data_IF_398829267497
#
_entry.id   IF_398829267497
#
_cell.length_a   1.000
_cell.length_b   1.000
_cell.length_c   1.000
_cell.angle_alpha   90.00
_cell.angle_beta   90.00
_cell.angle_gamma   90.00
#
_symmetry.space_group_name_H-M   'P 1'
#
loop_
_entity.id
_entity.type
_entity.pdbx_description
1 polymer ?
#
# COMPACT_ATOMS: atom_id res chain seq x y z
N UNK A 1 12.14 -4.92 0.33
CA UNK A 1 12.16 -5.87 1.60
C UNK A 1 12.20 -7.27 1.30
N UNK A 2 13.04 -7.94 1.10
CA UNK A 2 13.39 -9.09 0.28
C UNK A 2 13.60 -10.10 2.11
N UNK A 3 12.94 -10.59 2.70
CA UNK A 3 12.77 -11.07 3.85
C UNK A 3 12.94 -9.62 5.08
N UNK A 4 13.23 -10.38 6.17
CA UNK A 4 13.55 -9.50 7.79
C UNK A 4 12.46 -9.36 8.21
N UNK A 5 12.50 -8.26 9.55
CA UNK A 5 11.41 -8.12 10.22
C UNK A 5 12.10 -6.61 10.40
N UNK A 6 12.60 -5.53 9.78
CA UNK A 6 12.48 -4.12 10.03
C UNK A 6 11.17 -3.51 10.56
N UNK A 7 11.13 -2.87 11.28
CA UNK A 7 10.69 -1.57 12.46
C UNK A 7 10.49 -0.56 11.57
N UNK A 8 10.07 0.04 10.37
CA UNK A 8 10.48 1.41 10.17
C UNK A 8 9.11 2.09 10.77
N UNK A 9 9.69 3.49 10.83
CA UNK A 9 8.47 4.42 11.01
C UNK A 9 8.63 5.95 10.45
N UNK A 10 7.63 6.42 9.67
CA UNK A 10 8.23 7.35 8.89
C UNK A 10 8.92 7.55 7.83
N UNK A 11 8.57 6.94 6.48
CA UNK A 11 9.28 6.55 5.20
C UNK A 11 8.41 7.62 4.42
N UNK A 12 9.59 7.74 3.77
CA UNK A 12 9.08 8.65 2.38
C UNK A 12 9.73 7.82 0.88
N UNK A 13 8.62 7.50 -0.05
CA UNK A 13 9.35 7.19 -1.66
C UNK A 13 8.64 8.12 -2.79
N UNK A 14 9.35 8.56 -3.17
CA UNK A 14 9.39 9.76 -4.58
C UNK A 14 9.89 9.51 -5.80
N UNK A 15 8.78 9.06 -6.63
CA UNK A 15 9.30 9.13 -8.16
C UNK A 15 10.15 8.11 -8.56
N UNK A 16 9.94 6.65 -7.21
CA UNK A 16 10.73 5.77 -7.29
C UNK A 16 10.99 4.89 -8.48
N UNK A 17 9.97 4.91 -9.75
CA UNK A 17 10.69 4.18 -10.81
C UNK A 17 10.54 3.01 -11.16
N UNK A 18 10.38 2.32 -10.38
CA UNK A 18 9.87 1.03 -9.93
C UNK A 18 8.50 1.23 -8.84
N UNK A 19 8.52 -0.09 -8.09
CA UNK A 19 8.00 -0.04 -7.15
C UNK A 19 7.87 0.88 -5.98
N UNK A 20 6.96 1.59 -5.25
CA UNK A 20 7.91 2.44 -3.73
C UNK A 20 7.85 1.84 -2.63
N UNK A 21 7.52 0.45 -2.27
CA UNK A 21 7.60 -0.45 -1.52
C UNK A 21 7.32 -1.71 -1.26
N UNK A 22 8.51 -2.57 -1.86
CA UNK A 22 8.09 -3.68 -1.69
C UNK A 22 8.73 -5.03 -0.61
N UNK A 23 7.42 -6.06 -0.84
CA UNK A 23 7.73 -6.75 0.54
C UNK A 23 8.04 -8.37 -0.23
N UNK A 24 8.97 -9.28 -0.08
CA UNK A 24 8.81 -11.01 -0.30
C UNK A 24 9.25 -11.39 0.48
N UNK A 25 9.68 -12.58 0.39
CA UNK A 25 10.46 -13.77 0.94
C UNK A 25 10.57 -13.80 2.59
N UNK A 26 9.57 -14.50 2.95
CA UNK A 26 9.25 -13.86 4.29
C UNK A 26 9.22 -12.79 5.54
N UNK A 27 9.29 -11.47 4.70
CA UNK A 27 9.24 -10.39 5.20
C UNK A 27 7.90 -10.07 6.31
N UNK A 28 8.69 -9.87 7.48
CA UNK A 28 7.77 -9.97 8.35
C UNK A 28 7.58 -8.65 9.54
N UNK A 29 8.43 -7.68 9.06
CA UNK A 29 8.81 -5.98 9.60
C UNK A 29 7.31 -5.54 9.22
N UNK A 30 7.46 -4.37 9.95
CA UNK A 30 6.21 -3.41 10.81
C UNK A 30 6.53 -2.12 10.49
N UNK A 31 5.56 -1.39 9.87
CA UNK A 31 5.79 -0.29 9.84
C UNK A 31 4.68 0.65 9.43
N UNK A 32 5.36 2.06 10.05
CA UNK A 32 4.10 2.81 9.97
C UNK A 32 3.43 4.58 9.56
N UNK A 33 3.30 4.91 9.68
CA UNK A 33 3.30 6.35 9.07
C UNK A 33 3.99 6.64 7.63
N UNK A 34 3.62 6.13 6.28
CA UNK A 34 4.41 5.75 4.88
C UNK A 34 3.48 6.92 4.13
N UNK A 35 4.23 7.91 3.51
CA UNK A 35 4.16 8.48 2.33
C UNK A 35 4.93 7.58 1.17
N UNK A 36 4.44 7.47 0.31
CA UNK A 36 4.50 7.04 -1.26
C UNK A 36 3.99 7.92 -2.41
N UNK A 37 4.50 8.58 -3.45
CA UNK A 37 4.38 9.61 -4.31
C UNK A 37 4.93 9.46 -5.75
N UNK A 38 4.05 8.75 -6.93
CA UNK A 38 4.54 8.92 -8.09
C UNK A 38 3.57 10.01 -9.23
N UNK A 39 4.77 11.30 -9.66
CA UNK A 39 3.54 12.02 -10.49
C UNK A 39 4.62 12.09 -11.70
N UNK A 40 5.61 11.72 -12.17
CA UNK A 40 6.63 11.67 -13.05
C UNK A 40 7.48 10.04 -13.11
N UNK A 41 7.31 9.68 -14.40
CA UNK A 41 9.01 8.15 -14.11
C UNK A 41 9.94 9.23 -14.76
N UNK A 42 10.81 9.60 -13.76
CA UNK A 42 12.54 9.98 -14.40
C UNK A 42 13.30 9.08 -14.79
N UNK A 43 13.64 9.26 -15.61
CA UNK A 43 15.07 8.16 -16.13
C UNK A 43 15.97 8.05 -15.49
N UNK A 44 16.21 7.06 -14.92
CA UNK A 44 17.60 6.66 -14.09
C UNK A 44 18.81 7.76 -15.27
N UNK A 45 20.00 7.60 -14.57
CA UNK A 45 20.69 8.41 -15.01
C UNK A 45 21.96 6.79 -15.63
N UNK A 46 22.96 7.02 -16.75
CA UNK A 46 22.99 6.39 -17.21
C UNK A 46 23.81 5.08 -16.44
N UNK A 47 23.65 3.38 -16.82
CA UNK A 47 24.29 2.24 -15.99
C UNK A 47 23.75 2.93 -14.51
N UNK A 48 22.52 3.51 -14.59
CA UNK A 48 22.20 3.50 -12.52
C UNK A 48 20.83 2.38 -12.86
N UNK A 49 20.35 2.16 -13.28
CA UNK A 49 19.38 0.87 -12.92
C UNK A 49 18.68 1.49 -14.61
N UNK A 50 17.32 0.22 -14.71
CA UNK A 50 16.43 0.60 -16.02
C UNK A 50 15.12 0.96 -15.40
N UNK A 51 14.01 1.41 -16.12
CA UNK A 51 12.69 1.70 -16.21
C UNK A 51 11.91 0.08 -15.53
N UNK A 52 11.49 0.34 -14.86
CA UNK A 52 10.37 -1.07 -14.33
C UNK A 52 8.98 -0.79 -15.58
N UNK A 53 9.09 -1.87 -16.09
CA UNK A 53 7.90 -2.18 -16.97
C UNK A 53 6.54 -2.18 -16.32
N UNK A 54 6.27 -2.56 -14.77
CA UNK A 54 5.15 -2.72 -14.27
C UNK A 54 5.20 -2.16 -12.96
N UNK A 55 5.83 -0.73 -12.73
CA UNK A 55 5.74 -0.15 -11.34
C UNK A 55 4.03 -0.24 -10.61
N UNK A 56 4.06 0.04 -9.24
CA UNK A 56 3.32 -0.59 -8.58
C UNK A 56 3.63 0.70 -7.08
N UNK A 57 2.13 0.98 -6.32
CA UNK A 57 2.47 1.58 -5.31
C UNK A 57 3.31 0.21 -3.93
N UNK A 58 2.77 -0.39 -3.92
CA UNK A 58 3.20 -1.62 -3.21
C UNK A 58 3.37 -2.84 -4.26
N UNK A 59 4.23 -3.62 -4.23
CA UNK A 59 4.02 -5.02 -4.66
C UNK A 59 4.90 -5.81 -3.10
N UNK A 60 3.14 -6.57 -2.98
CA UNK A 60 3.57 -7.39 -2.29
C UNK A 60 3.50 -8.78 -2.35
N UNK A 61 4.72 -10.07 -2.44
CA UNK A 61 4.36 -11.04 -2.66
C UNK A 61 5.23 -11.74 -1.37
N UNK A 62 4.69 -13.12 -1.25
CA UNK A 62 4.83 -14.25 -1.15
C UNK A 62 6.06 -14.56 -1.28
N UNK A 63 6.22 -16.23 -1.74
CA UNK A 63 7.37 -16.28 -2.38
C UNK A 63 6.78 -17.27 -3.54
N UNK A 64 8.07 -16.98 -4.77
CA UNK A 64 7.88 -17.30 -5.70
C UNK A 64 9.51 -17.58 -6.65
N UNK A 65 9.41 -18.24 -7.33
CA UNK A 65 10.88 -19.38 -8.12
C UNK A 65 11.58 -20.29 -7.48
N UNK A 66 12.85 -19.95 -8.26
CA UNK A 66 13.92 -20.47 -7.17
C UNK A 66 13.91 -20.56 -5.70
N UNK A 67 14.05 -21.84 -5.27
CA UNK A 67 14.18 -21.76 -3.57
C UNK A 67 12.32 -21.58 -3.25
N UNK A 68 11.47 -21.70 -3.57
CA UNK A 68 9.98 -21.64 -3.45
C UNK A 68 9.43 -23.02 -3.90
N UNK A 69 9.95 -23.99 -3.25
CA UNK A 69 9.89 -26.08 -3.43
C UNK A 69 8.12 -26.09 -2.95
N UNK A 70 7.10 -25.51 -2.44
CA UNK A 70 6.17 -25.18 -2.08
C UNK A 70 5.13 -24.33 -2.84
N UNK A 71 5.63 -23.75 -3.46
CA UNK A 71 5.16 -22.62 -4.48
C UNK A 71 4.90 -21.14 -3.45
N UNK A 72 3.60 -20.72 -3.09
CA UNK A 72 3.25 -19.94 -3.02
C UNK A 72 2.61 -20.25 -1.42
N UNK A 73 2.85 -21.38 -0.98
CA UNK A 73 2.75 -21.80 0.52
C UNK A 73 4.24 -21.94 1.19
N UNK A 74 5.47 -21.85 0.51
CA UNK A 74 6.34 -22.29 0.74
C UNK A 74 6.72 -20.74 2.02
N UNK A 75 7.44 -21.60 3.70
CA UNK A 75 7.37 -21.27 4.98
C UNK A 75 8.92 -20.77 4.65
N UNK A 76 9.12 -19.37 5.39
CA UNK A 76 8.26 -18.21 6.02
C UNK A 76 7.14 -18.01 5.31
N UNK A 77 6.16 -17.47 5.79
CA UNK A 77 5.13 -16.87 4.85
C UNK A 77 5.72 -15.10 5.03
N UNK A 78 5.87 -13.84 3.95
CA UNK A 78 5.21 -12.79 3.87
C UNK A 78 4.28 -12.17 4.63
N UNK A 79 4.49 -12.23 6.10
CA UNK A 79 3.45 -11.12 6.39
C UNK A 79 3.52 -10.17 7.38
N UNK A 80 3.91 -8.88 6.80
CA UNK A 80 4.14 -7.94 7.28
C UNK A 80 2.83 -7.27 7.70
N UNK A 81 3.45 -6.05 9.13
CA UNK A 81 2.05 -4.97 9.31
C UNK A 81 2.44 -3.93 8.72
N UNK A 82 1.57 -3.07 7.89
CA UNK A 82 1.42 -1.49 7.55
C UNK A 82 0.42 -0.62 7.73
N UNK A 83 0.99 0.21 8.67
CA UNK A 83 -0.34 1.35 8.83
C UNK A 83 -0.38 2.75 8.30
N UNK A 84 -1.48 3.17 8.00
CA UNK A 84 -1.48 5.00 8.09
C UNK A 84 -0.12 5.22 7.11
N UNK A 85 -0.47 4.97 6.06
CA UNK A 85 0.25 4.82 4.43
C UNK A 85 -0.69 5.88 3.07
N UNK A 86 -0.24 6.93 3.11
CA UNK A 86 -0.54 7.65 2.08
C UNK A 86 0.34 7.43 1.14
N UNK A 87 -0.41 6.76 -0.16
CA UNK A 87 0.22 6.89 -1.36
C UNK A 87 -0.69 7.38 -2.65
N UNK A 88 -0.08 7.46 -3.49
CA UNK A 88 -0.43 8.73 -4.34
C UNK A 88 0.12 8.19 -5.53
N UNK A 89 -0.44 8.02 -6.70
CA UNK A 89 -0.16 6.93 -7.89
C UNK A 89 0.00 8.32 -8.83
N UNK A 90 0.02 8.31 -10.10
CA UNK A 90 0.26 9.33 -11.24
C UNK A 90 -0.88 8.77 -12.12
N UNK A 91 -1.70 9.07 -12.66
CA UNK A 91 -3.24 8.69 -13.39
C UNK A 91 -2.17 8.34 -14.66
N UNK A 92 -1.50 8.96 -14.81
CA UNK A 92 -0.92 9.43 -16.20
C UNK A 92 0.37 8.53 -16.89
N UNK A 93 0.72 7.17 -15.67
CA UNK A 93 1.66 6.48 -15.61
C UNK A 93 1.66 6.02 -17.19
N UNK A 94 3.45 6.37 -18.07
CA UNK A 94 2.99 5.69 -19.65
C UNK A 94 3.08 3.93 -19.07
N UNK A 95 3.39 3.04 -18.34
CA UNK A 95 3.61 1.40 -18.65
C UNK A 95 1.54 0.79 -18.30
N UNK A 96 1.24 -0.25 -19.19
CA UNK A 96 0.24 -0.45 -19.12
C UNK A 96 0.12 -1.68 -18.00
N UNK A 97 1.43 -2.30 -17.72
CA UNK A 97 1.23 -3.75 -17.09
C UNK A 97 1.44 -3.10 -15.77
N UNK A 98 1.95 -1.95 -15.47
CA UNK A 98 1.80 -1.53 -14.10
C UNK A 98 0.77 -0.57 -13.15
N UNK A 99 0.77 0.13 -12.70
CA UNK A 99 -0.10 1.63 -12.64
C UNK A 99 -0.93 1.14 -10.63
N UNK A 100 -0.85 0.43 -10.52
CA UNK A 100 -1.38 -0.51 -9.25
C UNK A 100 -1.40 0.42 -7.88
N UNK A 101 -2.46 0.69 -7.19
CA UNK A 101 -1.36 1.22 -5.40
C UNK A 101 -1.35 -0.02 -4.50
N UNK A 102 -1.96 -1.27 -4.55
CA UNK A 102 -1.70 -2.19 -3.89
C UNK A 102 -1.62 -3.84 -4.71
N UNK A 103 -0.87 -4.16 -4.87
CA UNK A 103 -0.79 -5.81 -5.30
C UNK A 103 -0.03 -6.43 -4.33
N UNK A 104 -1.22 -7.55 -4.13
CA UNK A 104 -0.99 -8.98 -3.08
C UNK A 104 -1.14 -9.58 -4.01
N UNK A 105 -0.11 -10.83 -4.06
CA UNK A 105 0.24 -12.21 -4.76
C UNK A 105 1.25 -13.01 -4.11
N UNK A 106 1.02 -14.15 -4.70
CA UNK A 106 2.01 -15.02 -4.65
C UNK A 106 2.31 -15.70 -3.06
N UNK A 107 0.89 -16.01 -2.26
CA UNK A 107 1.40 -16.72 -1.35
C UNK A 107 1.07 -15.60 0.21
N UNK A 108 0.93 -14.33 0.00
CA UNK A 108 1.26 -12.71 0.52
C UNK A 108 0.39 -13.08 2.00
N UNK A 109 0.77 -12.97 3.24
CA UNK A 109 0.22 -12.40 4.03
C UNK A 109 0.26 -11.11 4.86
N UNK A 110 -0.64 -10.75 5.80
CA UNK A 110 -0.44 -9.51 6.36
C UNK A 110 -1.86 -8.70 6.67
N UNK A 111 -1.05 -7.57 7.77
CA UNK A 111 -2.18 -6.38 7.98
C UNK A 111 -1.83 -5.10 7.31
N UNK A 112 -2.92 -4.93 6.34
CA UNK A 112 -2.53 -3.22 5.73
C UNK A 112 -3.61 -2.11 6.44
N UNK A 113 -3.64 -1.57 6.99
CA UNK A 113 -4.81 -0.50 7.87
C UNK A 113 -4.65 0.78 7.89
N UNK A 114 -5.30 1.56 7.54
CA UNK A 114 -5.52 3.04 7.70
C UNK A 114 -4.66 4.13 6.08
N UNK A 115 -5.37 3.28 4.90
CA UNK A 115 -4.55 3.66 3.69
C UNK A 115 -5.30 4.80 3.31
N UNK A 116 -4.46 5.31 2.71
CA UNK A 116 -4.69 6.29 1.44
C UNK A 116 -4.25 5.80 0.01
N UNK A 117 -5.18 5.41 -0.81
CA UNK A 117 -4.84 5.20 -2.04
C UNK A 117 -5.23 5.68 -3.46
N UNK A 118 -4.47 7.06 -3.51
CA UNK A 118 -5.18 7.90 -4.52
C UNK A 118 -4.20 7.98 -6.05
N UNK A 119 -5.34 8.33 -7.26
CA UNK A 119 -4.57 8.31 -8.52
C UNK A 119 -4.25 7.42 -9.00
N UNK A 120 -4.55 6.11 -9.16
CA UNK A 120 -3.55 5.01 -9.50
C UNK A 120 -4.01 4.49 -10.96
N UNK A 121 -3.53 4.74 -12.11
CA UNK A 121 -3.62 4.38 -13.37
C UNK A 121 -4.48 3.41 -13.77
N UNK A 122 -4.42 1.99 -12.96
CA UNK A 122 -5.09 0.71 -13.31
C UNK A 122 -6.21 0.64 -12.81
N UNK A 123 -5.69 0.11 -11.12
CA UNK A 123 -6.60 0.06 -10.04
C UNK A 123 -5.88 0.15 -9.23
N UNK A 124 -6.77 0.69 -8.09
CA UNK A 124 -6.20 0.68 -6.40
C UNK A 124 -5.72 -0.40 -5.71
N UNK A 125 -5.94 -1.04 -5.89
CA UNK A 125 -5.79 -2.57 -4.92
C UNK A 125 -6.59 -3.87 -6.35
N UNK A 126 -5.03 -4.38 -6.06
CA UNK A 126 -5.05 -5.78 -6.86
C UNK A 126 -4.58 -6.54 -6.63
N UNK A 127 -5.12 -8.31 -6.39
CA UNK A 127 -5.06 -9.79 -5.90
C UNK A 127 -5.08 -10.49 -6.68
N UNK A 128 -4.09 -10.88 -7.16
CA UNK A 128 -3.26 -11.45 -7.95
C UNK A 128 -2.04 -13.21 -8.06
N UNK A 129 -2.75 -13.90 -8.94
CA UNK A 129 -1.82 -15.32 -8.87
C UNK A 129 -2.44 -16.15 -7.64
N UNK A 130 -2.17 -16.80 -7.29
CA UNK A 130 -2.73 -17.47 -6.46
C UNK A 130 -2.21 -17.35 -4.83
N UNK A 131 -3.19 -16.73 -4.00
CA UNK A 131 -3.42 -16.08 -2.99
C UNK A 131 -4.49 -16.72 -1.72
N UNK A 132 -4.03 -17.97 -1.98
CA UNK A 132 -4.59 -18.89 -1.13
C UNK A 132 -5.62 -18.32 0.34
N UNK A 133 -4.41 -17.37 0.72
CA UNK A 133 -4.71 -16.31 2.25
C UNK A 133 -5.60 -15.35 2.21
N UNK A 134 -5.91 -14.54 1.09
CA UNK A 134 -6.70 -13.59 1.00
C UNK A 134 -8.47 -13.74 0.76
N UNK A 135 -8.28 -14.80 -0.32
CA UNK A 135 -9.64 -16.02 -0.63
C UNK A 135 -10.46 -16.19 0.46
N UNK A 136 -9.95 -17.02 1.54
CA UNK A 136 -10.32 -17.45 2.91
C UNK A 136 -10.06 -16.85 3.47
N UNK A 137 -9.89 -15.48 3.28
CA UNK A 137 -9.40 -13.92 4.46
C UNK A 137 -9.04 -14.86 5.69
N UNK A 138 -8.19 -15.69 5.79
CA UNK A 138 -7.64 -16.44 6.87
C UNK A 138 -6.64 -15.20 7.57
N UNK A 139 -5.60 -14.82 6.64
CA UNK A 139 -4.06 -14.32 7.09
C UNK A 139 -3.78 -12.99 6.06
N UNK A 140 -4.49 -12.59 5.67
CA UNK A 140 -4.38 -11.01 4.73
C UNK A 140 -5.28 -9.82 4.75
N UNK A 141 -5.34 -9.18 5.51
CA UNK A 141 -6.03 -7.59 5.61
C UNK A 141 -5.59 -6.67 5.27
N UNK A 142 -6.99 -5.85 4.20
CA UNK A 142 -6.88 -4.65 4.05
C UNK A 142 -8.21 -3.67 4.56
N UNK A 143 -7.76 -3.12 5.29
CA UNK A 143 -8.87 -2.46 5.96
C UNK A 143 -8.87 -1.05 6.71
N UNK A 144 -10.06 -0.29 6.60
CA UNK A 144 -10.02 0.84 6.31
C UNK A 144 -9.29 1.85 5.54
N UNK A 145 -9.41 1.43 4.46
CA UNK A 145 -8.89 2.33 3.07
C UNK A 145 -9.49 3.25 2.68
N UNK A 146 -9.42 4.46 2.59
CA UNK A 146 -10.07 5.79 0.93
C UNK A 146 -9.22 5.19 0.04
N UNK A 147 -9.93 5.19 -1.14
CA UNK A 147 -10.02 4.98 -2.82
C UNK A 147 -10.18 6.42 -3.51
N UNK A 148 -8.85 6.95 -4.01
CA UNK A 148 -9.50 8.26 -3.87
C UNK A 148 -9.17 8.71 -5.37
N UNK A 149 -10.05 8.77 -6.71
CA UNK A 149 -9.72 9.46 -7.94
C UNK A 149 -8.66 8.30 -9.01
N UNK A 150 -8.73 7.09 -8.32
CA UNK A 150 -8.34 5.74 -9.44
C UNK A 150 -9.16 5.37 -9.90
N UNK A 151 -8.60 4.72 -11.29
CA UNK A 151 -9.42 4.77 -12.62
C UNK A 151 -10.06 3.47 -12.66
N UNK A 152 -10.04 2.35 -11.19
CA UNK A 152 -10.17 1.59 -10.80
C UNK A 152 -10.23 1.11 -9.46
N UNK A 153 -11.24 0.82 -8.67
CA UNK A 153 -11.40 0.48 -7.39
C UNK A 153 -10.77 -1.08 -7.04
N UNK A 154 -10.54 -1.67 -7.70
CA UNK A 154 -10.34 -3.14 -7.68
C UNK A 154 -10.16 -3.92 -9.08
N UNK A 155 -9.03 -4.62 -9.33
CA UNK A 155 -8.94 -5.31 -9.64
C UNK A 155 -9.62 -6.57 -10.19
N UNK A 156 -10.39 -7.16 -11.30
CA UNK A 156 -11.03 -8.42 -10.77
C UNK A 156 -9.92 -9.28 -10.72
N UNK A 157 -10.21 -10.62 -10.19
CA UNK A 157 -9.15 -11.84 -9.90
C UNK A 157 -8.80 -12.59 -10.69
N UNK A 158 -6.99 -12.85 -10.93
CA UNK A 158 -7.15 -13.82 -11.92
C UNK A 158 -7.29 -14.92 -10.83
N UNK A 159 -7.42 -15.05 -9.44
CA UNK A 159 -6.93 -16.34 -8.39
C UNK A 159 -7.94 -17.38 -8.98
N UNK A 160 -7.39 -18.24 -9.35
CA UNK A 160 -8.42 -19.86 -9.86
C UNK A 160 -9.70 -20.23 -8.90
N UNK A 161 -9.26 -19.95 -7.38
CA UNK A 161 -9.89 -19.98 -6.05
C UNK A 161 -11.57 -18.96 -5.70
N UNK A 162 -11.25 -17.79 -6.68
CA UNK A 162 -12.31 -16.74 -6.44
C UNK A 162 -12.93 -16.08 -7.69
N UNK A 163 -14.13 -15.48 -7.47
CA UNK A 163 -14.27 -14.72 -8.66
C UNK A 163 -14.57 -13.21 -8.56
N UNK A 164 -14.99 -12.27 -9.46
CA UNK A 164 -15.14 -10.96 -9.69
C UNK A 164 -16.32 -10.43 -8.61
N UNK A 165 -17.30 -11.07 -8.60
CA UNK A 165 -18.84 -10.98 -7.71
C UNK A 165 -18.34 -11.11 -6.21
N UNK A 166 -17.02 -11.91 -5.91
CA UNK A 166 -17.03 -11.93 -4.51
C UNK A 166 -16.07 -10.71 -3.80
N UNK A 167 -15.21 -10.04 -4.54
CA UNK A 167 -14.03 -9.41 -4.75
C UNK A 167 -14.72 -8.01 -3.95
N UNK A 168 -15.57 -7.11 -4.36
CA UNK A 168 -16.16 -6.04 -3.92
C UNK A 168 -16.76 -6.68 -2.46
N UNK A 169 -17.61 -7.52 -2.63
CA UNK A 169 -18.49 -7.95 -1.28
C UNK A 169 -16.97 -8.44 -0.16
N UNK A 170 -15.66 -8.75 -0.61
CA UNK A 170 -14.74 -8.99 0.83
C UNK A 170 -14.44 -7.67 1.07
N UNK A 171 -14.74 -7.01 0.45
CA UNK A 171 -13.98 -5.64 1.62
C UNK A 171 -15.29 -4.45 2.17
N UNK A 172 -16.52 -5.38 1.76
CA UNK A 172 -17.61 -4.31 2.21
C UNK A 172 -17.77 -4.38 3.45
N UNK A 173 -17.36 -5.05 4.56
CA UNK A 173 -17.05 -4.97 5.82
C UNK A 173 -15.73 -4.40 6.53
N UNK A 174 -15.06 -4.32 5.37
CA UNK A 174 -13.36 -3.79 5.94
C UNK A 174 -13.33 -2.22 6.01
N UNK A 175 -14.55 -1.37 5.81
CA UNK A 175 -14.72 -0.27 5.63
C UNK A 175 -13.58 0.83 4.75
N UNK A 176 -13.66 -0.22 3.39
CA UNK A 176 -13.12 0.91 1.94
C UNK A 176 -14.47 1.73 1.85
N UNK A 177 -13.63 3.10 2.01
CA UNK A 177 -14.83 4.07 1.54
C UNK A 177 -14.00 5.06 0.16
N UNK A 178 -15.00 5.72 -0.63
CA UNK A 178 -14.34 6.19 -1.89
C UNK A 178 -14.21 7.58 -1.78
N UNK A 179 -13.35 8.03 -2.62
CA UNK A 179 -13.65 9.62 -3.06
C UNK A 179 -13.28 10.09 -4.19
N UNK A 180 -13.91 11.06 -5.06
CA UNK A 180 -13.84 11.05 -6.65
C UNK A 180 -12.72 11.72 -6.70
N UNK A 181 -11.57 12.59 -6.21
CA UNK A 181 -10.41 12.88 -6.54
C UNK A 181 -9.38 12.99 -5.36
N UNK A 182 -7.72 12.44 -5.57
CA UNK A 182 -7.24 13.16 -4.11
C UNK A 182 -7.19 14.24 -3.94
N UNK A 183 -7.95 15.04 -4.38
CA UNK A 183 -8.05 16.44 -3.41
C UNK A 183 -9.17 16.88 -2.57
N UNK A 184 -9.76 15.47 -2.69
CA UNK A 184 -11.49 15.63 -1.33
C UNK A 184 -10.63 15.41 -0.34
N UNK A 185 -9.25 14.29 -0.42
CA UNK A 185 -8.65 13.21 0.37
C UNK A 185 -7.48 13.89 1.44
N UNK A 186 -7.17 14.62 0.63
CA UNK A 186 -5.25 15.21 0.64
C UNK A 186 -5.50 16.53 0.47
N UNK A 187 -4.41 17.47 1.63
CA UNK A 187 -4.78 18.61 1.46
C UNK A 187 -3.99 19.41 0.01
N UNK A 188 -3.07 18.94 -0.61
CA UNK A 188 -2.23 19.63 -1.40
C UNK A 188 -1.19 18.79 -2.22
N UNK A 189 -1.33 18.44 -3.55
CA UNK A 189 -0.40 17.46 -3.76
C UNK A 189 0.28 17.98 -4.89
N UNK A 190 0.68 19.75 -4.67
CA UNK A 190 1.73 19.97 -5.55
C UNK A 190 2.96 20.02 -5.05
N UNK A 191 3.94 19.95 -6.12
CA UNK A 191 5.63 19.63 -5.71
C UNK A 191 6.21 20.81 -4.83
N UNK A 192 5.90 21.63 -5.10
CA UNK A 192 6.82 22.84 -4.51
C UNK A 192 6.08 22.88 -3.00
N UNK A 193 4.73 21.90 -2.65
CA UNK A 193 4.56 22.68 -1.43
C UNK A 193 3.79 21.31 -0.39
N UNK A 194 3.86 20.01 -1.02
CA UNK A 194 3.29 18.90 -0.68
C UNK A 194 2.15 18.90 0.63
N UNK A 195 1.35 19.00 1.13
CA UNK A 195 0.73 18.70 1.97
C UNK A 195 -0.30 17.35 2.38
N UNK A 196 0.53 16.60 2.63
CA UNK A 196 -0.18 15.33 2.81
C UNK A 196 -0.98 15.02 4.08
N UNK A 197 -1.58 15.94 4.61
CA UNK A 197 -2.62 16.07 5.77
C UNK A 197 -3.85 15.77 5.32
N UNK A 198 -4.81 14.34 5.78
CA UNK A 198 -6.04 13.88 5.22
C UNK A 198 -6.80 14.68 5.36
N UNK A 199 -7.49 14.68 4.29
CA UNK A 199 -8.75 16.15 4.87
C UNK A 199 -10.25 15.26 4.27
N UNK A 200 -11.40 16.23 4.56
CA UNK A 200 -12.80 15.42 4.22
C UNK A 200 -12.71 14.02 5.05
N UNK A 201 -13.54 13.28 3.95
CA UNK A 201 -14.05 11.80 4.67
C UNK A 201 -11.86 10.71 5.29
N UNK A 202 -11.05 11.12 4.92
CA UNK A 202 -9.92 10.83 5.07
C UNK A 202 -9.25 11.15 6.85
N UNK A 203 -9.88 12.50 7.23
CA UNK A 203 -9.37 13.39 8.24
C UNK A 203 -10.38 12.22 9.69
N UNK A 204 -11.20 11.49 9.54
CA UNK A 204 -11.77 10.42 10.48
C UNK A 204 -12.20 9.50 9.51
N UNK A 205 -13.02 8.49 10.92
CA UNK A 205 -13.66 7.09 10.44
C UNK A 205 -13.02 5.89 9.45
N UNK A 206 -11.56 6.02 9.87
CA UNK A 206 -10.26 4.93 9.69
C UNK A 206 -10.32 4.53 11.37
N UNK A 207 -9.66 3.31 11.48
CA UNK A 207 -9.79 2.19 12.89
C UNK A 207 -10.92 1.82 13.37
N UNK A 208 -12.36 1.68 12.42
CA UNK A 208 -13.52 1.49 12.81
C UNK A 208 -13.75 0.00 12.48
N UNK A 209 -12.62 -0.69 11.78
CA UNK A 209 -12.69 -2.07 11.38
C UNK A 209 -11.28 -2.66 12.60
N UNK A 210 -11.94 -3.21 13.53
CA UNK A 210 -10.77 -4.14 14.58
C UNK A 210 -9.54 -5.04 13.52
N UNK A 211 -8.65 -4.97 14.49
CA UNK A 211 -7.72 -5.77 13.62
C UNK A 211 -7.78 -7.34 13.86
N UNK A 212 -7.54 -8.17 13.62
CA UNK A 212 -8.04 -9.79 13.76
C UNK A 212 -6.57 -9.65 14.76
N UNK A 213 -6.89 -10.90 15.96
CA UNK A 213 -6.46 -11.22 17.01
C UNK A 213 -4.84 -12.40 16.33
N UNK A 214 -5.24 -12.47 15.56
CA UNK A 214 -4.07 -13.30 14.63
C UNK A 214 -2.84 -12.45 14.47
N UNK A 215 -3.08 -11.36 14.25
CA UNK A 215 -1.39 -10.60 14.04
C UNK A 215 -1.08 -10.03 15.50
N UNK A 216 0.25 -9.96 15.20
CA UNK A 216 0.89 -9.31 16.46
C UNK A 216 1.30 -7.70 16.39
N UNK A 217 0.34 -7.08 17.30
CA UNK A 217 0.54 -5.78 17.37
C UNK A 217 1.22 -5.71 17.99
N UNK A 218 1.83 -6.20 19.40
CA UNK A 218 2.76 -5.64 20.52
C UNK A 218 4.15 -5.68 20.04
N UNK A 219 5.10 -5.20 21.12
CA UNK A 219 6.60 -4.21 20.38
C UNK A 219 6.36 -3.98 19.18
N UNK A 220 5.10 -3.11 18.53
CA UNK A 220 5.61 -1.95 17.62
C UNK A 220 6.01 -0.72 18.50
N UNK A 221 7.63 -0.62 17.77
CA UNK A 221 8.34 0.96 18.24
C UNK A 221 8.47 0.43 19.96
N UNK A 222 8.56 -0.96 20.19
CA UNK A 222 8.18 -0.68 21.88
C UNK A 222 7.24 -0.44 22.38
N UNK A 223 6.19 -0.21 21.63
CA UNK A 223 4.38 -0.24 22.51
C UNK A 223 3.32 -1.09 21.63
N UNK A 224 2.42 -1.16 21.88
CA UNK A 224 1.30 -1.66 20.89
C UNK A 224 0.93 -1.18 19.63
N UNK A 225 0.77 -1.28 18.49
CA UNK A 225 -0.05 -0.63 17.30
C UNK A 225 -0.85 0.21 17.54
N UNK A 226 -0.73 1.29 17.71
CA UNK A 226 -1.66 2.44 17.78
C UNK A 226 -2.44 2.97 16.45
N UNK A 227 -3.40 3.03 16.03
CA UNK A 227 -4.07 3.28 14.64
C UNK A 227 -4.88 4.74 15.51
N UNK A 228 -4.85 5.51 14.69
CA UNK A 228 -5.55 7.15 14.70
C UNK A 228 -6.84 6.59 13.96
N UNK A 229 -7.59 7.76 14.26
CA UNK A 229 -9.17 7.85 13.69
C UNK A 229 -8.75 7.86 12.00
N UNK A 230 -8.10 8.73 11.75
CA UNK A 230 -8.07 9.13 10.29
C UNK A 230 -6.88 7.90 9.56
N UNK A 231 -7.31 7.83 8.48
CA UNK A 231 -6.76 7.55 6.92
C UNK A 231 -5.20 8.63 6.32
N UNK A 232 -4.31 7.22 6.32
CA UNK A 232 -2.77 7.87 5.43
C UNK A 232 -1.92 8.15 6.96
N UNK A 233 -1.13 8.81 6.27
CA UNK A 233 0.47 9.02 7.13
C UNK A 233 0.38 10.44 8.13
N UNK A 234 -0.27 10.93 7.98
CA UNK A 234 -0.01 12.19 8.60
C UNK A 234 -0.92 12.57 9.89
N UNK A 235 -1.04 13.31 10.52
CA UNK A 235 -2.03 13.85 11.94
C UNK A 235 -2.61 14.89 11.48
N UNK A 236 -4.08 14.97 10.86
CA UNK A 236 -4.79 16.52 10.36
C UNK A 236 -4.76 17.44 11.69
N UNK A 237 -4.45 17.02 12.89
CA UNK A 237 -4.39 18.38 13.91
C UNK A 237 -3.09 18.43 14.69
N UNK A 238 -1.57 17.70 14.10
CA UNK A 238 -0.40 17.53 14.59
C UNK A 238 0.66 18.25 13.67
N UNK A 239 1.34 17.88 14.26
CA UNK A 239 3.06 18.29 13.15
C UNK A 239 2.63 17.58 12.24
N UNK A 240 3.53 17.97 10.87
CA UNK A 240 3.61 17.09 10.00
C UNK A 240 5.09 16.77 9.69
N UNK A 241 5.08 15.51 10.06
CA UNK A 241 6.13 14.63 10.49
C UNK A 241 7.33 15.17 9.21
N UNK A 242 6.93 15.11 8.18
CA UNK A 242 7.89 15.04 7.16
C UNK A 242 8.94 16.21 6.66
N UNK A 243 8.11 17.32 7.41
CA UNK A 243 8.38 18.96 7.02
C UNK A 243 9.85 18.83 7.53
N UNK A 244 10.52 19.31 6.73
CA UNK A 244 12.01 19.65 6.50
C UNK A 244 12.83 18.74 6.27
N UNK A 245 12.47 17.11 6.26
CA UNK A 245 13.30 15.97 6.05
C UNK A 245 13.32 15.56 4.67
N UNK A 246 12.58 15.99 3.27
CA UNK A 246 12.16 15.87 2.18
C UNK A 246 12.18 17.09 1.30
N UNK A 247 13.24 17.05 0.58
CA UNK A 247 13.01 18.23 -0.74
C UNK A 247 12.87 17.50 -2.27
N UNK A 248 11.52 17.62 -2.83
CA UNK A 248 10.87 17.12 -4.23
C UNK A 248 11.37 18.34 -4.84
N UNK A 249 12.63 18.08 -5.48
CA UNK A 249 13.43 18.72 -6.98
C UNK A 249 12.97 18.32 -7.88
N UNK A 250 12.49 18.66 -9.09
CA UNK A 250 11.92 18.93 -10.22
C UNK A 250 13.11 19.57 -11.08
N UNK A 251 13.66 18.81 -11.89
CA UNK A 251 14.69 19.60 -12.52
C UNK A 251 13.64 20.49 -13.99
#
# INVERSE_FOLDING_TARGET
>A
WWGGAVDGRYLVSYEAGDDHFVTSEGYVGRNQFLIGFQSARLTPAGGTGVIATDPQGFEMDGCAGTGCDAGTRSEPFTNPIFANVTMVGNPAEPQTSGGRGIVLRRGHRGLLSNFILANWKSFAVSVRDTSVTLAVRDSANLVNVILAGNAALYEPSSDPVFSDVQFTALFAADNHRTAATAAAVITNLTPASFDWTPTGDAATGCNTVAIPGTYNVANFFGGTLALPAFCGAVDPAGPKWYEGWTTHATN
#
